data_IF_951523849955
#
_entry.id   IF_951523849955
#
_cell.length_a   1.000
_cell.length_b   1.000
_cell.length_c   1.000
_cell.angle_alpha   90.00
_cell.angle_beta   90.00
_cell.angle_gamma   90.00
#
_symmetry.space_group_name_H-M   'P 1'
#
loop_
_entity.id
_entity.type
_entity.pdbx_description
1 polymer ?
#
# COMPACT_ATOMS: atom_id res chain seq x y z
N UNK A 1 -0.30 0.29 -0.55
CA UNK A 1 -0.23 -0.82 -1.46
C UNK A 1 -1.59 -0.85 -2.72
N UNK A 2 -1.54 -0.88 -3.50
CA UNK A 2 -2.90 -1.49 -4.29
C UNK A 2 -3.73 -2.10 -4.63
N UNK A 3 -4.42 -2.94 -5.11
CA UNK A 3 -5.06 -4.18 -5.39
C UNK A 3 -4.79 -4.49 -6.69
N UNK A 4 -4.46 -2.96 -7.63
CA UNK A 4 -4.52 -3.51 -9.39
C UNK A 4 -4.30 -1.67 -9.57
N UNK A 5 -3.29 -1.42 -10.07
CA UNK A 5 -3.19 -0.46 -11.13
C UNK A 5 -3.68 -0.07 -12.80
N UNK A 6 -4.47 -1.21 -12.82
CA UNK A 6 -4.93 -1.48 -14.58
C UNK A 6 -6.17 -0.28 -14.88
N UNK A 7 -6.23 0.43 -14.26
CA UNK A 7 -7.64 1.67 -14.13
C UNK A 7 -6.92 2.85 -14.30
N UNK A 8 -7.31 3.77 -15.40
CA UNK A 8 -6.90 5.61 -15.56
C UNK A 8 -7.34 6.45 -14.50
N UNK A 9 -8.06 6.01 -13.61
CA UNK A 9 -8.64 6.30 -12.09
C UNK A 9 -7.42 6.50 -11.07
N UNK A 10 -7.01 5.36 -11.22
CA UNK A 10 -6.33 4.72 -10.05
C UNK A 10 -4.65 5.58 -10.32
N UNK A 11 -4.05 5.22 -11.77
CA UNK A 11 -2.99 5.91 -12.08
C UNK A 11 -2.82 6.90 -11.68
N UNK A 12 -3.90 8.32 -12.17
CA UNK A 12 -4.08 9.77 -11.84
C UNK A 12 -4.23 9.84 -10.12
N UNK A 13 -5.19 9.03 -9.60
CA UNK A 13 -4.85 8.93 -7.92
C UNK A 13 -3.51 8.66 -7.26
N UNK A 14 -2.62 7.46 -7.60
CA UNK A 14 -1.56 7.65 -7.34
C UNK A 14 -0.64 8.67 -7.89
N UNK A 15 -0.71 8.75 -8.88
CA UNK A 15 -0.10 10.06 -9.38
C UNK A 15 -0.12 11.49 -8.89
N UNK A 16 -1.87 11.64 -8.69
CA UNK A 16 -2.01 12.83 -7.34
C UNK A 16 -1.44 12.64 -5.84
N UNK A 17 -1.46 11.61 -5.68
CA UNK A 17 -0.79 11.36 -4.33
C UNK A 17 0.82 11.45 -4.01
N UNK A 18 1.51 10.70 -4.93
CA UNK A 18 2.87 11.21 -5.21
C UNK A 18 3.22 13.05 -5.19
N UNK A 19 2.81 13.60 -6.67
CA UNK A 19 3.07 15.14 -6.52
C UNK A 19 2.59 15.75 -5.13
N UNK A 20 0.91 15.45 -4.33
CA UNK A 20 1.04 16.16 -3.09
C UNK A 20 1.91 15.92 -2.09
N UNK A 21 2.63 14.79 -1.87
CA UNK A 21 3.60 14.19 -0.93
C UNK A 21 5.15 14.68 -1.00
N UNK A 22 5.48 15.07 -2.19
CA UNK A 22 6.59 15.27 -2.92
C UNK A 22 6.54 16.95 -2.08
N UNK A 23 5.42 17.79 -2.75
CA UNK A 23 5.01 19.00 -2.50
C UNK A 23 4.50 19.18 -1.06
N UNK A 24 4.36 18.52 -0.22
CA UNK A 24 3.91 18.91 1.26
C UNK A 24 4.41 18.04 2.23
N UNK A 25 5.36 17.19 2.08
CA UNK A 25 5.57 16.44 2.83
C UNK A 25 7.23 15.81 2.36
N UNK A 26 8.25 16.74 2.16
CA UNK A 26 9.60 16.40 1.58
C UNK A 26 10.46 15.01 2.53
N UNK A 27 10.09 14.91 3.43
CA UNK A 27 10.47 14.21 4.64
C UNK A 27 9.90 12.92 4.36
N UNK A 28 8.81 12.55 4.02
CA UNK A 28 8.18 11.33 4.02
C UNK A 28 8.63 11.03 2.21
N UNK A 29 8.85 9.29 2.34
CA UNK A 29 9.30 8.41 1.50
C UNK A 29 7.83 7.62 1.19
N UNK A 30 7.45 8.02 -0.13
CA UNK A 30 6.63 7.04 -0.44
C UNK A 30 6.60 5.55 -1.08
N UNK A 31 6.24 4.88 -0.89
CA UNK A 31 6.35 3.45 -1.26
C UNK A 31 5.15 3.08 -2.01
N UNK A 32 5.07 2.77 -3.18
CA UNK A 32 3.92 2.58 -4.26
C UNK A 32 4.09 0.87 -4.56
N UNK A 33 2.70 0.27 -4.02
CA UNK A 33 3.30 -1.18 -4.98
C UNK A 33 1.69 -1.43 -5.62
N UNK A 34 1.87 -2.22 -6.86
CA UNK A 34 0.83 -2.72 -6.86
C UNK A 34 0.51 -4.17 -6.90
N UNK A 35 -0.20 -4.87 -6.37
CA UNK A 35 -1.01 -6.35 -6.49
C UNK A 35 -1.22 -6.88 -7.80
N UNK A 36 -1.21 -6.30 -8.92
CA UNK A 36 -1.88 -6.59 -10.14
C UNK A 36 -3.04 -7.79 -10.45
N UNK A 37 -3.72 -7.29 -9.74
CA UNK A 37 -4.98 -7.80 -9.42
C UNK A 37 -4.91 -9.65 -9.15
N UNK A 38 -3.67 -9.82 -8.45
CA UNK A 38 -3.18 -11.21 -8.05
C UNK A 38 -3.45 -10.90 -6.02
N UNK A 39 -3.96 -11.55 -5.42
CA UNK A 39 -3.90 -11.38 -3.67
C UNK A 39 -2.83 -11.35 -3.31
N UNK A 40 -2.10 -12.58 -3.85
CA UNK A 40 -0.91 -13.39 -3.15
C UNK A 40 0.41 -12.57 -2.77
N UNK A 41 -0.01 -11.86 -4.40
CA UNK A 41 0.91 -11.08 -4.80
C UNK A 41 1.23 -10.07 -3.36
N UNK A 42 -0.44 -9.34 -3.77
CA UNK A 42 -1.11 -8.13 -3.24
C UNK A 42 -0.38 -8.55 -1.12
N UNK A 43 -0.49 -9.59 -0.54
CA UNK A 43 -0.06 -9.99 0.17
C UNK A 43 1.38 -9.75 0.59
N UNK A 44 2.42 -10.68 -0.40
CA UNK A 44 3.72 -10.41 -0.18
C UNK A 44 4.28 -8.70 -0.26
N UNK A 45 3.69 -7.95 -0.86
CA UNK A 45 3.92 -6.38 -0.94
C UNK A 45 3.86 -6.06 0.12
N UNK A 46 2.67 -6.24 1.38
CA UNK A 46 2.43 -6.06 2.01
C UNK A 46 3.53 -6.44 3.22
N UNK A 47 3.80 -7.59 3.26
CA UNK A 47 5.25 -8.27 4.21
C UNK A 47 6.37 -7.91 4.02
N UNK A 48 6.51 -7.45 2.72
CA UNK A 48 7.67 -6.54 2.34
C UNK A 48 7.81 -5.44 2.89
N UNK A 49 6.82 -4.47 3.17
CA UNK A 49 6.62 -3.26 3.55
C UNK A 49 6.66 -3.28 4.89
N UNK A 50 6.06 -4.32 5.73
CA UNK A 50 5.83 -4.85 6.97
C UNK A 50 7.78 -4.45 7.31
N UNK A 51 8.42 -5.48 6.80
CA UNK A 51 10.13 -6.30 6.84
C UNK A 51 10.91 -4.73 6.49
N UNK A 52 10.29 -3.65 6.17
CA UNK A 52 11.11 -2.11 5.29
C UNK A 52 10.21 -1.27 6.52
N UNK A 53 9.88 -1.27 7.48
CA UNK A 53 9.58 -1.12 8.66
C UNK A 53 9.13 0.22 8.48
N UNK A 54 8.35 0.36 7.50
CA UNK A 54 7.15 1.45 7.25
C UNK A 54 6.40 1.80 8.27
N UNK A 55 5.98 3.25 8.67
CA UNK A 55 4.82 3.34 9.49
C UNK A 55 3.58 3.81 9.21
N UNK A 56 3.40 3.80 8.43
CA UNK A 56 1.80 3.86 8.01
C UNK A 56 1.44 3.46 6.41
N UNK A 57 0.81 2.08 6.62
CA UNK A 57 0.29 1.34 5.52
C UNK A 57 -1.54 1.71 4.73
N UNK A 58 -0.77 2.80 3.44
CA UNK A 58 -1.83 2.64 3.38
C UNK A 58 -3.03 1.79 2.12
N UNK A 59 -3.51 1.07 2.28
CA UNK A 59 -4.10 -0.11 1.39
C UNK A 59 -5.37 0.03 0.73
N UNK A 60 -5.69 -0.17 -0.68
CA UNK A 60 -6.76 -1.00 -1.13
C UNK A 60 -6.81 -2.52 -1.35
N UNK A 61 -7.13 -3.69 -0.61
CA UNK A 61 -7.43 -4.88 -0.45
C UNK A 61 -7.91 -5.17 -1.83
N UNK A 62 -7.43 -6.12 -2.53
CA UNK A 62 -8.11 -6.57 -3.95
C UNK A 62 -9.16 -7.81 -3.17
N UNK A 63 -8.84 -8.50 -1.68
CA UNK A 63 -10.19 -9.23 -1.41
C UNK A 63 -9.98 -8.93 0.19
N UNK A 64 -10.91 -8.65 0.69
CA UNK A 64 -10.56 -8.70 2.43
C UNK A 64 -10.44 -10.03 3.10
N UNK A 65 -10.70 -11.38 2.81
CA UNK A 65 -10.61 -12.41 3.15
C UNK A 65 -9.15 -13.21 2.96
N UNK A 66 -8.36 -12.02 1.77
CA UNK A 66 -6.86 -12.79 1.64
C UNK A 66 -6.09 -11.90 2.48
N UNK A 67 -6.51 -10.11 2.31
CA UNK A 67 -5.55 -9.44 3.12
C UNK A 67 -5.83 -9.32 4.62
N UNK A 68 -7.06 -9.14 4.92
CA UNK A 68 -7.37 -9.04 6.72
C UNK A 68 -6.09 -10.14 7.36
N UNK A 69 -5.23 -10.85 7.40
CA UNK A 69 -4.77 -11.39 8.41
C UNK A 69 -3.19 -10.70 8.46
N UNK A 70 -2.52 -10.09 7.38
CA UNK A 70 -1.62 -9.48 6.48
C UNK A 70 -1.36 -7.69 7.20
N UNK A 71 -2.90 -7.54 7.06
CA UNK A 71 -3.05 -5.82 7.47
C UNK A 71 -3.35 -6.24 9.38
N UNK A 72 -3.94 -7.38 9.77
CA UNK A 72 -3.43 -7.23 11.39
C UNK A 72 -1.97 -7.64 11.78
N UNK A 73 -1.54 -8.27 10.71
CA UNK A 73 -0.25 -8.18 11.16
C UNK A 73 0.59 -7.02 11.35
N UNK A 74 0.54 -5.99 10.19
CA UNK A 74 1.03 -4.62 10.56
C UNK A 74 0.17 -4.05 11.65
N UNK A 75 -0.86 -3.58 12.21
CA UNK A 75 -1.24 -3.43 13.06
C UNK A 75 -0.90 -3.51 14.36
N UNK A 76 -0.47 -5.02 14.44
CA UNK A 76 0.34 -5.74 15.63
C UNK A 76 1.71 -5.54 15.46
N UNK A 77 2.09 -4.98 14.35
CA UNK A 77 3.63 -4.50 14.11
C UNK A 77 3.83 -3.15 14.59
N UNK A 78 2.63 -2.02 15.12
CA UNK A 78 2.44 -1.13 15.72
C UNK A 78 2.23 0.02 14.32
N UNK A 79 2.40 -0.62 12.65
CA UNK A 79 2.09 0.19 11.62
C UNK A 79 0.84 0.75 11.75
N UNK A 80 0.53 2.03 11.57
CA UNK A 80 -0.66 2.49 11.29
C UNK A 80 -1.75 2.02 10.12
N UNK A 81 -2.39 1.87 9.81
CA UNK A 81 -3.40 1.17 8.77
C UNK A 81 -4.61 2.11 8.45
#
# INVERSE_FOLDING_TARGET
SQGTMNHPWRVAMVEGNKKYAAEHYPDVDLIITDGNNDASKQVADVENLIAQGIKVLMISPLTEQALTPVVKEAMDAGIKV
#
